data_IF_843959923111
#
_entry.id   IF_843959923111
#
_cell.length_a   1.000
_cell.length_b   1.000
_cell.length_c   1.000
_cell.angle_alpha   90.00
_cell.angle_beta   90.00
_cell.angle_gamma   90.00
#
_symmetry.space_group_name_H-M   'P 1'
#
loop_
_entity.id
_entity.type
_entity.pdbx_description
1 polymer ?
#
# COMPACT_ATOMS: atom_id res chain seq x y z
N UNK A 1 45.77 34.12 -25.36
CA UNK A 1 44.89 34.44 -24.25
C UNK A 1 44.13 33.63 -24.09
N UNK A 2 43.89 32.39 -23.02
CA UNK A 2 44.55 31.79 -22.46
C UNK A 2 43.56 32.56 -21.25
N UNK A 3 42.58 31.89 -20.81
CA UNK A 3 42.45 31.43 -19.30
C UNK A 3 41.85 30.25 -18.69
N UNK A 4 42.65 29.21 -18.74
CA UNK A 4 41.66 27.75 -17.61
C UNK A 4 41.67 28.51 -16.56
N UNK A 5 40.08 27.73 -16.13
CA UNK A 5 40.28 27.65 -14.47
C UNK A 5 39.13 26.60 -14.17
N UNK A 6 39.28 25.52 -13.96
CA UNK A 6 39.19 24.27 -13.48
C UNK A 6 38.49 24.52 -11.68
N UNK A 7 37.40 23.93 -11.57
CA UNK A 7 37.52 23.60 -10.15
C UNK A 7 36.14 22.23 -10.48
N UNK A 8 36.84 21.42 -10.08
CA UNK A 8 35.86 20.06 -9.51
C UNK A 8 35.80 20.36 -7.92
N UNK A 9 34.56 20.55 -7.50
CA UNK A 9 34.38 20.16 -5.69
C UNK A 9 33.43 18.77 -5.67
N UNK A 10 33.97 17.80 -5.21
CA UNK A 10 33.83 16.10 -4.56
C UNK A 10 33.37 16.83 -3.46
N UNK A 11 31.73 16.38 -3.58
CA UNK A 11 30.79 16.30 -2.01
C UNK A 11 30.93 15.07 -1.85
N UNK A 12 31.40 14.03 -1.50
CA UNK A 12 31.38 12.86 -1.25
C UNK A 12 30.43 12.87 0.31
N UNK A 13 29.27 13.13 0.93
CA UNK A 13 28.62 12.70 1.82
C UNK A 13 28.92 11.63 2.17
N UNK A 14 29.74 11.46 3.41
CA UNK A 14 29.45 10.11 4.35
C UNK A 14 28.59 8.81 3.94
N UNK A 15 28.56 7.89 4.09
CA UNK A 15 27.31 6.52 4.66
C UNK A 15 27.76 6.79 6.29
N UNK A 16 26.65 7.83 6.87
CA UNK A 16 25.80 7.30 8.07
C UNK A 16 25.51 6.45 7.78
N UNK A 17 25.70 5.01 8.56
CA UNK A 17 25.08 3.52 8.31
C UNK A 17 23.98 3.68 9.98
N UNK A 18 22.48 4.63 9.36
CA UNK A 18 21.69 4.35 10.37
C UNK A 18 21.22 3.55 10.85
N UNK A 19 21.65 2.60 11.75
CA UNK A 19 21.42 1.57 12.51
C UNK A 19 20.15 2.44 13.38
N UNK A 20 18.63 2.19 12.88
CA UNK A 20 17.71 2.33 13.15
C UNK A 20 17.66 1.23 14.43
N UNK A 21 17.77 2.22 15.60
CA UNK A 21 17.38 1.33 16.89
C UNK A 21 15.77 0.27 16.61
N UNK A 22 16.11 -0.52 17.51
CA UNK A 22 14.64 -1.27 17.21
C UNK A 22 14.09 -1.20 18.78
N UNK A 23 13.15 0.34 18.30
CA UNK A 23 12.77 1.15 19.48
C UNK A 23 12.32 2.35 18.78
N UNK A 24 11.69 2.11 17.92
CA UNK A 24 10.59 3.74 17.21
C UNK A 24 9.69 4.00 18.09
N UNK A 25 9.65 5.04 19.30
CA UNK A 25 8.45 5.28 20.42
C UNK A 25 7.28 5.06 19.18
N UNK A 26 6.12 3.66 19.58
CA UNK A 26 5.05 3.82 19.48
C UNK A 26 4.18 5.04 19.79
N UNK A 27 3.91 5.76 18.46
CA UNK A 27 2.73 7.02 18.41
C UNK A 27 1.61 6.84 19.33
N UNK A 28 1.79 6.92 20.56
CA UNK A 28 0.99 6.71 21.92
C UNK A 28 -0.64 8.06 21.63
N UNK A 29 -1.39 7.76 20.58
CA UNK A 29 -2.45 8.92 19.90
C UNK A 29 -3.07 8.77 21.45
N UNK A 30 -2.89 8.14 22.47
CA UNK A 30 -3.92 8.32 23.97
C UNK A 30 -3.18 9.92 24.64
N UNK A 31 -2.02 10.30 23.58
CA UNK A 31 -1.67 11.50 24.19
C UNK A 31 -2.78 12.70 23.78
N UNK A 32 -3.46 12.13 22.47
CA UNK A 32 -4.27 13.44 21.40
C UNK A 32 -5.69 13.53 22.00
N UNK A 33 -6.35 12.60 22.53
CA UNK A 33 -7.54 13.12 23.43
C UNK A 33 -6.83 12.28 24.91
N UNK A 34 -6.38 13.23 25.76
CA UNK A 34 -6.19 13.20 27.03
C UNK A 34 -7.52 12.53 27.48
N UNK A 35 -7.23 11.16 28.41
CA UNK A 35 -8.00 10.77 29.22
C UNK A 35 -8.39 11.49 30.46
N UNK A 36 -10.22 11.37 30.59
CA UNK A 36 -10.21 12.07 31.55
C UNK A 36 -10.50 11.58 32.95
N UNK A 37 -9.84 10.22 32.43
CA UNK A 37 -9.63 9.63 33.97
C UNK A 37 -8.20 9.46 34.68
N UNK A 38 -8.31 9.86 35.66
CA UNK A 38 -6.70 10.16 36.46
C UNK A 38 -6.10 8.52 36.63
N UNK A 39 -5.02 8.03 35.63
CA UNK A 39 -4.52 6.94 36.19
C UNK A 39 -3.74 6.67 37.15
N UNK A 40 -3.62 7.32 38.19
CA UNK A 40 -3.12 7.43 39.53
C UNK A 40 -4.53 6.88 40.29
N UNK A 41 -5.37 7.23 39.94
CA UNK A 41 -7.03 6.68 40.52
C UNK A 41 -7.00 5.63 40.35
N UNK A 42 -6.78 5.68 38.71
CA UNK A 42 -7.02 3.97 37.80
C UNK A 42 -6.57 2.82 38.52
N UNK A 43 -5.26 2.95 38.77
CA UNK A 43 -4.24 2.29 39.56
C UNK A 43 -4.39 1.63 41.29
N UNK A 44 -5.55 2.20 41.82
CA UNK A 44 -5.59 2.23 43.02
C UNK A 44 -6.74 1.02 42.95
N UNK A 45 -7.54 0.90 42.32
CA UNK A 45 -8.64 0.18 42.14
C UNK A 45 -8.35 -1.32 42.59
N UNK A 46 -9.49 -2.07 43.56
CA UNK A 46 -8.89 -3.84 44.30
C UNK A 46 -8.58 -4.27 42.71
N UNK A 47 -8.26 -5.45 42.85
CA UNK A 47 -7.99 -6.61 41.72
C UNK A 47 -9.38 -7.18 41.37
N UNK A 48 -10.26 -7.36 42.10
CA UNK A 48 -11.65 -8.24 41.97
C UNK A 48 -12.47 -6.62 41.27
N UNK A 49 -12.03 -5.37 41.17
CA UNK A 49 -13.02 -4.42 40.43
C UNK A 49 -12.27 -4.28 38.67
N UNK A 50 -11.08 -4.66 38.71
CA UNK A 50 -10.62 -4.23 37.41
C UNK A 50 -10.74 -4.92 36.05
N UNK A 51 -11.37 -5.93 36.51
CA UNK A 51 -11.92 -6.92 35.24
C UNK A 51 -12.75 -6.40 33.92
N UNK A 52 -12.85 -4.99 34.59
CA UNK A 52 -14.24 -4.29 33.20
C UNK A 52 -12.70 -3.38 32.44
N UNK A 53 -12.00 -3.06 33.65
CA UNK A 53 -10.61 -2.44 33.36
C UNK A 53 -9.91 -3.28 32.54
N UNK A 54 -9.34 -3.88 32.84
CA UNK A 54 -8.53 -5.26 31.77
C UNK A 54 -8.92 -5.62 30.14
N UNK A 55 -10.27 -5.70 29.78
CA UNK A 55 -11.13 -5.89 29.38
C UNK A 55 -11.26 -4.98 28.07
N UNK A 56 -11.14 -3.71 28.72
CA UNK A 56 -11.13 -2.19 27.96
C UNK A 56 -10.16 -1.82 27.25
N UNK A 57 -8.60 -2.21 28.55
CA UNK A 57 -7.67 -2.11 28.44
C UNK A 57 -6.91 -2.78 26.82
N UNK A 58 -7.52 -4.26 26.92
CA UNK A 58 -6.75 -4.99 25.82
C UNK A 58 -8.07 -4.81 25.07
N UNK A 59 -9.09 -4.30 24.80
CA UNK A 59 -9.84 -4.01 23.62
C UNK A 59 -9.48 -2.63 23.17
N UNK A 60 -8.56 -1.82 23.52
CA UNK A 60 -8.34 -0.03 23.12
C UNK A 60 -6.41 -0.89 22.98
N UNK A 61 -5.96 -2.09 23.42
CA UNK A 61 -4.41 -2.33 22.58
C UNK A 61 -5.18 -3.20 20.73
N UNK A 62 -5.92 -3.83 20.94
CA UNK A 62 -6.73 -4.62 20.05
C UNK A 62 -6.81 -3.70 18.38
N UNK A 63 -7.52 -2.53 18.90
CA UNK A 63 -7.94 -1.44 18.31
C UNK A 63 -6.62 -0.47 17.63
N UNK A 64 -5.97 0.06 18.64
CA UNK A 64 -4.69 0.72 18.39
C UNK A 64 -3.57 -0.55 17.53
N UNK A 65 -3.68 -1.71 17.26
CA UNK A 65 -2.86 -2.50 16.42
C UNK A 65 -3.50 -2.55 14.79
N UNK A 66 -5.14 -2.21 14.76
CA UNK A 66 -5.60 -1.90 13.75
C UNK A 66 -4.97 -0.28 13.17
N UNK A 67 -5.66 0.46 13.96
CA UNK A 67 -5.17 2.27 13.63
C UNK A 67 -3.64 1.94 13.30
N UNK A 68 -2.47 1.71 13.81
CA UNK A 68 -1.36 1.03 13.12
C UNK A 68 -0.90 0.46 11.93
N UNK A 69 -1.58 -0.68 11.30
CA UNK A 69 -2.09 -1.60 10.32
C UNK A 69 -2.57 -0.47 9.23
N UNK A 70 -3.38 0.72 9.71
CA UNK A 70 -4.40 1.09 8.84
C UNK A 70 -3.43 1.95 7.74
N UNK A 71 -2.25 2.85 9.12
CA UNK A 71 -1.57 4.11 8.49
C UNK A 71 -0.29 3.44 7.65
N UNK A 72 0.07 1.95 8.03
CA UNK A 72 0.73 1.44 7.38
C UNK A 72 0.51 1.20 5.79
N UNK A 73 -0.86 0.89 5.41
CA UNK A 73 -1.90 1.03 3.80
C UNK A 73 -1.94 1.92 3.84
N UNK A 74 -2.06 3.19 4.42
CA UNK A 74 -2.11 4.71 3.50
C UNK A 74 -1.34 4.77 3.25
N UNK A 75 0.33 4.79 3.96
CA UNK A 75 1.32 4.90 3.36
C UNK A 75 1.98 4.18 1.99
N UNK A 76 1.10 3.01 2.17
CA UNK A 76 1.55 1.78 0.67
C UNK A 76 0.61 2.34 -0.26
N UNK A 77 -0.38 2.99 -0.19
CA UNK A 77 -0.84 3.52 -1.25
C UNK A 77 -0.46 4.73 -1.86
N UNK A 78 -0.11 5.85 -0.88
CA UNK A 78 0.56 7.14 -1.33
C UNK A 78 1.76 6.41 -2.48
N UNK A 79 2.53 5.56 -1.93
CA UNK A 79 4.20 5.42 -2.59
C UNK A 79 3.17 4.49 -3.87
N UNK A 80 2.28 4.37 -4.40
CA UNK A 80 1.97 3.53 -5.10
C UNK A 80 1.08 4.17 -6.22
N UNK A 81 0.80 5.57 -5.78
CA UNK A 81 0.37 6.60 -6.23
C UNK A 81 1.23 7.42 -6.73
N UNK A 82 2.65 7.43 -5.94
CA UNK A 82 3.81 8.63 -6.37
C UNK A 82 4.14 7.84 -7.96
N UNK A 83 4.51 6.07 -7.85
CA UNK A 83 4.63 5.28 -8.89
C UNK A 83 3.81 5.45 -10.28
N UNK A 84 2.48 5.52 -9.97
CA UNK A 84 1.91 5.93 -11.03
C UNK A 84 1.75 7.29 -11.60
N UNK A 85 2.02 8.37 -11.02
CA UNK A 85 2.19 9.71 -11.16
C UNK A 85 3.69 9.62 -12.00
N UNK A 86 4.89 8.76 -11.53
CA UNK A 86 5.82 8.80 -11.89
C UNK A 86 5.64 8.15 -13.52
N UNK A 87 5.20 7.05 -13.78
CA UNK A 87 4.98 6.21 -15.12
C UNK A 87 4.09 6.89 -15.49
N UNK A 88 3.14 8.32 -15.54
CA UNK A 88 2.41 8.89 -16.33
C UNK A 88 3.30 9.70 -16.83
N UNK A 89 4.35 10.67 -16.08
CA UNK A 89 5.22 11.81 -16.48
C UNK A 89 6.00 11.20 -17.15
N UNK A 90 6.75 9.50 -17.51
CA UNK A 90 7.83 8.61 -18.26
C UNK A 90 6.94 8.83 -19.98
N UNK A 91 5.92 8.30 -19.60
CA UNK A 91 4.66 8.55 -20.85
C UNK A 91 4.75 9.66 -21.66
N UNK A 92 4.43 11.01 -21.04
CA UNK A 92 4.56 12.42 -21.55
C UNK A 92 5.63 12.66 -22.20
N UNK A 93 6.80 12.05 -21.53
CA UNK A 93 8.07 12.56 -21.77
C UNK A 93 8.33 11.74 -23.14
N UNK A 94 8.25 10.39 -23.04
CA UNK A 94 7.98 9.85 -24.41
C UNK A 94 7.37 9.96 -25.59
N UNK A 95 5.95 10.16 -25.13
CA UNK A 95 5.10 11.19 -26.48
C UNK A 95 5.96 12.20 -26.99
N UNK A 96 6.03 13.23 -25.97
CA UNK A 96 7.01 14.30 -26.40
C UNK A 96 8.17 13.96 -27.19
N UNK A 97 8.78 13.01 -26.94
CA UNK A 97 10.21 12.87 -27.79
C UNK A 97 10.04 12.00 -29.15
N UNK A 98 8.94 11.57 -29.02
CA UNK A 98 8.37 10.83 -30.53
C UNK A 98 7.90 12.10 -31.56
N UNK A 99 6.72 13.18 -30.81
CA UNK A 99 6.66 14.30 -31.32
C UNK A 99 8.35 15.13 -32.34
N UNK A 100 9.00 15.34 -31.02
CA UNK A 100 10.65 16.03 -31.47
C UNK A 100 11.12 15.10 -32.93
N UNK A 101 10.61 13.76 -32.12
CA UNK A 101 11.44 12.94 -33.63
C UNK A 101 10.98 13.04 -34.66
N UNK A 102 9.86 13.28 -34.62
CA UNK A 102 9.06 13.57 -36.72
C UNK A 102 9.58 15.10 -36.73
N UNK A 103 9.68 16.09 -35.93
CA UNK A 103 9.58 17.05 -36.15
C UNK A 103 11.07 17.02 -36.55
N UNK A 104 12.29 16.74 -36.39
CA UNK A 104 13.21 16.38 -36.52
C UNK A 104 13.40 15.84 -38.09
N UNK A 105 12.86 14.94 -38.40
CA UNK A 105 12.25 14.22 -39.50
C UNK A 105 11.66 15.07 -40.74
N UNK A 106 11.21 16.06 -40.59
CA UNK A 106 9.99 16.62 -41.33
C UNK A 106 11.27 17.73 -41.66
N UNK A 107 12.05 18.22 -40.58
CA UNK A 107 12.61 19.37 -40.63
C UNK A 107 14.31 18.77 -42.08
N UNK A 108 14.78 17.32 -41.91
CA UNK A 108 15.96 16.64 -42.48
C UNK A 108 15.12 16.46 -43.73
N UNK A 109 13.57 16.36 -44.41
CA UNK A 109 13.31 16.42 -45.40
C UNK A 109 13.08 17.83 -46.24
N UNK A 110 12.93 18.70 -45.26
CA UNK A 110 12.44 20.02 -46.17
C UNK A 110 13.98 20.24 -46.53
N UNK A 111 15.40 20.33 -45.78
CA UNK A 111 16.28 20.83 -45.82
C UNK A 111 16.71 19.67 -47.20
N UNK A 112 16.75 18.56 -47.37
CA UNK A 112 17.09 17.54 -48.21
C UNK A 112 16.66 18.04 -49.60
N UNK A 113 15.00 18.43 -49.48
CA UNK A 113 14.38 19.22 -50.26
C UNK A 113 14.46 20.58 -51.08
N UNK A 114 15.89 20.92 -50.30
CA UNK A 114 16.28 22.51 -50.83
C UNK A 114 15.24 23.25 -50.41
N UNK A 115 14.13 23.11 -49.76
CA UNK A 115 13.01 24.11 -49.24
C UNK A 115 13.36 25.33 -48.21
N UNK A 116 12.88 26.25 -48.16
CA UNK A 116 12.96 27.99 -47.45
C UNK A 116 14.59 27.89 -47.19
N UNK A 117 15.06 28.75 -46.14
CA UNK A 117 16.43 28.92 -45.98
C UNK A 117 17.33 27.99 -44.74
N UNK A 118 18.67 27.43 -45.40
CA UNK A 118 19.42 26.42 -45.14
C UNK A 118 19.74 26.82 -43.51
N UNK A 119 20.30 28.14 -43.28
CA UNK A 119 20.83 28.09 -41.88
C UNK A 119 19.42 28.01 -41.28
N UNK A 120 18.69 28.78 -41.75
CA UNK A 120 17.48 28.95 -40.24
C UNK A 120 17.14 27.40 -39.99
N UNK A 121 16.81 26.61 -41.52
CA UNK A 121 16.65 25.17 -41.19
C UNK A 121 17.79 24.39 -40.31
N UNK A 122 18.67 24.69 -40.33
CA UNK A 122 19.86 23.76 -39.99
C UNK A 122 19.87 24.41 -38.58
N UNK A 123 19.45 25.84 -37.69
CA UNK A 123 19.11 26.38 -36.47
C UNK A 123 18.23 25.46 -36.10
N UNK A 124 16.95 25.43 -36.85
CA UNK A 124 15.57 24.83 -35.85
C UNK A 124 15.91 23.23 -35.77
N UNK A 125 17.16 22.80 -36.26
CA UNK A 125 17.14 21.17 -36.73
C UNK A 125 18.22 20.54 -35.25
N UNK A 126 19.22 21.71 -35.28
CA UNK A 126 20.28 22.13 -33.95
C UNK A 126 18.65 21.86 -32.49
N UNK A 127 18.39 23.29 -32.23
CA UNK A 127 17.55 23.20 -31.39
C UNK A 127 16.77 21.94 -31.45
N UNK A 128 15.93 21.49 -32.63
CA UNK A 128 15.56 20.01 -31.90
C UNK A 128 16.02 18.95 -31.58
N UNK A 129 17.39 19.14 -31.81
CA UNK A 129 18.33 17.70 -31.27
C UNK A 129 18.89 18.08 -30.19
N UNK A 130 19.00 19.11 -29.56
CA UNK A 130 18.80 19.55 -28.35
C UNK A 130 17.65 19.07 -27.25
N UNK A 131 16.73 19.37 -27.80
CA UNK A 131 15.47 19.19 -26.97
C UNK A 131 15.14 17.78 -26.65
N UNK A 132 15.80 16.67 -27.86
CA UNK A 132 15.40 15.80 -27.90
C UNK A 132 16.83 15.00 -27.32
N UNK A 133 17.97 15.57 -26.55
CA UNK A 133 18.90 14.94 -25.92
C UNK A 133 18.33 15.27 -24.70
N UNK A 134 17.74 16.72 -24.36
CA UNK A 134 17.27 16.35 -22.62
C UNK A 134 15.72 15.82 -22.42
N UNK A 135 15.24 15.29 -23.34
CA UNK A 135 13.91 14.64 -23.38
C UNK A 135 14.43 13.17 -23.14
N UNK A 136 15.45 12.56 -23.34
CA UNK A 136 16.45 11.57 -23.09
C UNK A 136 16.76 11.33 -21.72
N UNK A 137 17.31 12.24 -21.61
CA UNK A 137 17.60 13.01 -19.87
C UNK A 137 16.47 12.71 -19.10
N UNK A 138 15.47 13.53 -19.28
CA UNK A 138 14.23 13.35 -18.33
C UNK A 138 13.46 11.50 -18.64
N UNK A 139 13.62 11.08 -19.37
CA UNK A 139 13.37 9.99 -19.48
C UNK A 139 13.87 8.49 -18.96
N UNK A 140 15.25 9.04 -18.96
CA UNK A 140 16.13 8.16 -18.27
C UNK A 140 15.69 8.57 -16.49
N UNK A 141 15.73 10.00 -16.45
CA UNK A 141 15.55 10.36 -14.84
C UNK A 141 14.40 9.71 -14.08
N UNK A 142 13.16 9.81 -14.63
CA UNK A 142 12.15 9.03 -14.52
C UNK A 142 12.09 7.66 -14.54
N UNK A 143 12.94 6.99 -15.48
CA UNK A 143 12.93 5.36 -15.34
C UNK A 143 13.98 5.21 -13.78
N UNK A 144 14.66 5.69 -13.83
CA UNK A 144 15.29 5.82 -12.16
C UNK A 144 14.64 5.83 -11.13
N UNK A 145 13.70 6.99 -10.83
CA UNK A 145 12.38 7.16 -9.91
C UNK A 145 11.50 6.24 -9.95
N UNK A 146 11.69 5.84 -10.95
CA UNK A 146 10.10 4.68 -11.10
C UNK A 146 11.23 3.24 -10.71
N UNK A 147 12.16 2.53 -10.75
CA UNK A 147 13.06 1.71 -10.27
C UNK A 147 13.28 1.78 -8.92
N UNK A 148 13.25 2.87 -8.34
CA UNK A 148 13.75 3.11 -6.91
C UNK A 148 11.91 3.13 -6.29
N UNK A 149 11.03 3.59 -6.60
CA UNK A 149 9.93 3.58 -6.34
C UNK A 149 9.11 2.14 -6.23
N UNK A 150 9.55 1.02 -7.33
CA UNK A 150 9.31 -0.16 -7.19
C UNK A 150 9.70 -0.42 -5.97
N UNK A 151 11.08 -0.18 -5.60
CA UNK A 151 11.66 -1.54 -4.85
C UNK A 151 10.79 -0.83 -3.23
N UNK A 152 10.59 0.84 -3.09
CA UNK A 152 9.54 0.98 -1.73
C UNK A 152 8.82 0.59 -1.79
N UNK A 153 7.81 0.43 -2.87
CA UNK A 153 6.05 0.12 -3.06
C UNK A 153 6.44 -1.86 -2.61
N UNK A 154 7.31 -2.42 -2.81
CA UNK A 154 7.33 -3.59 -2.64
C UNK A 154 8.54 -3.86 -1.29
N UNK A 155 8.84 -2.92 -0.53
CA UNK A 155 9.33 -3.15 1.16
C UNK A 155 8.20 -2.59 2.09
N UNK A 156 7.14 -1.97 1.44
CA UNK A 156 6.27 -1.39 2.56
C UNK A 156 5.35 -2.55 2.09
N UNK A 157 4.83 -3.13 0.91
CA UNK A 157 4.15 -4.48 1.31
C UNK A 157 4.36 -5.04 2.02
N UNK A 158 5.63 -5.59 2.01
CA UNK A 158 6.26 -6.70 2.48
C UNK A 158 6.06 -6.61 4.25
N UNK A 159 6.05 -4.72 4.62
CA UNK A 159 5.92 -4.78 6.31
C UNK A 159 4.46 -4.32 6.52
N UNK A 160 3.62 -4.39 5.58
CA UNK A 160 2.25 -4.22 5.43
C UNK A 160 1.50 -5.88 5.93
N UNK A 161 1.91 -6.69 5.22
CA UNK A 161 1.76 -8.26 5.23
C UNK A 161 2.43 -8.51 6.48
N UNK A 162 3.45 -8.51 7.05
CA UNK A 162 4.26 -8.93 8.56
C UNK A 162 3.29 -8.18 9.28
N UNK A 163 2.78 -7.08 9.56
CA UNK A 163 1.84 -6.02 10.60
C UNK A 163 0.95 -7.22 10.52
N UNK A 164 0.34 -7.57 9.00
CA UNK A 164 -1.32 -8.13 9.08
C UNK A 164 -1.21 -9.00 10.15
N UNK A 165 -0.13 -9.87 9.49
CA UNK A 165 -0.19 -10.87 10.12
C UNK A 165 0.29 -10.96 12.06
N UNK A 166 1.41 -10.53 12.49
CA UNK A 166 1.21 -9.53 13.59
C UNK A 166 -0.25 -9.24 14.22
N UNK A 167 -1.45 -8.74 13.84
CA UNK A 167 -2.32 -7.76 14.05
C UNK A 167 -2.92 -9.05 13.95
N UNK A 168 -3.53 -10.17 13.41
CA UNK A 168 -4.04 -11.38 13.51
C UNK A 168 -3.69 -12.13 14.57
N UNK A 169 -2.45 -12.50 14.94
CA UNK A 169 -1.37 -13.26 15.87
C UNK A 169 -1.90 -12.47 16.99
N UNK A 170 -1.61 -10.96 17.13
CA UNK A 170 -2.15 -10.80 18.47
C UNK A 170 -3.38 -10.71 18.96
N UNK A 171 -4.44 -10.38 17.88
CA UNK A 171 -5.63 -11.01 18.04
C UNK A 171 -6.07 -12.15 18.56
N UNK A 172 -5.37 -13.55 18.08
CA UNK A 172 -5.73 -14.21 18.23
C UNK A 172 -5.53 -14.70 20.04
N UNK A 173 -4.24 -14.10 20.13
CA UNK A 173 -3.99 -14.35 21.50
C UNK A 173 -4.49 -13.61 22.78
N UNK A 174 -4.84 -12.55 22.54
CA UNK A 174 -5.03 -11.35 23.46
C UNK A 174 -6.85 -10.44 23.69
N UNK A 175 -7.25 -10.96 22.18
CA UNK A 175 -8.84 -10.44 22.16
C UNK A 175 -9.65 -11.56 22.13
N UNK A 176 -9.12 -13.03 21.94
CA UNK A 176 -9.92 -13.94 22.14
C UNK A 176 -10.29 -15.01 23.34
N UNK A 177 -10.01 -14.69 24.60
CA UNK A 177 -10.11 -15.18 25.08
C UNK A 177 -10.95 -14.88 26.53
N UNK A 178 -12.53 -14.37 26.33
CA UNK A 178 -13.56 -14.50 27.71
C UNK A 178 -14.07 -15.61 27.82
N UNK A 179 -13.52 -16.54 28.52
CA UNK A 179 -14.15 -17.92 29.15
C UNK A 179 -14.26 -17.30 30.87
N UNK A 180 -15.34 -17.04 30.67
CA UNK A 180 -15.72 -16.65 32.21
C UNK A 180 -15.83 -17.48 33.03
N UNK A 181 -14.53 -17.62 34.14
CA UNK A 181 -14.10 -18.25 35.36
C UNK A 181 -14.94 -18.65 36.34
N UNK A 182 -15.98 -19.83 35.82
CA UNK A 182 -17.10 -20.01 36.92
C UNK A 182 -16.47 -20.76 37.92
N UNK A 183 -16.48 -20.18 39.60
CA UNK A 183 -15.89 -20.51 40.41
C UNK A 183 -17.03 -22.12 40.61
N UNK A 184 -16.50 -23.62 40.92
CA UNK A 184 -17.06 -24.79 41.02
C UNK A 184 -17.26 -24.55 42.67
N UNK A 185 -18.63 -24.45 43.44
CA UNK A 185 -18.71 -24.62 44.15
C UNK A 185 -19.26 -26.09 44.60
N UNK A 186 -18.78 -26.81 45.46
CA UNK A 186 -19.11 -28.38 45.97
C UNK A 186 -20.90 -28.69 45.96
N UNK A 187 -21.04 -29.70 45.12
CA UNK A 187 -21.97 -30.71 45.87
C UNK A 187 -22.55 -31.00 47.20
N UNK A 188 -23.86 -31.00 47.30
CA UNK A 188 -24.51 -31.67 48.13
C UNK A 188 -26.22 -31.75 48.36
N UNK A 189 -26.99 -32.88 48.32
CA UNK A 189 -27.42 -33.56 47.86
C UNK A 189 -29.50 -33.53 48.02
N UNK A 190 -30.47 -34.00 47.08
CA UNK A 190 -32.10 -34.36 47.78
C UNK A 190 -32.70 -33.73 48.17
N UNK A 191 -34.52 -33.46 47.79
CA UNK A 191 -34.81 -34.29 46.86
C UNK A 191 -36.29 -32.92 46.70
N UNK A 192 -37.80 -33.44 46.77
CA UNK A 192 -38.00 -33.90 45.13
C UNK A 192 -39.81 -33.08 44.96
N UNK A 193 -40.04 -32.96 43.55
CA UNK A 193 -41.33 -32.54 43.58
C UNK A 193 -41.86 -32.55 42.20
N UNK A 194 -43.20 -32.72 42.07
CA UNK A 194 -43.67 -33.47 40.60
C UNK A 194 -45.44 -32.35 40.83
N UNK A 195 -45.99 -31.21 40.35
CA UNK A 195 -45.63 -32.15 38.49
C UNK A 195 -45.94 -30.32 38.18
N UNK A 196 -46.47 -30.25 36.75
CA UNK A 196 -47.26 -31.34 35.88
C UNK A 196 -46.54 -29.87 34.27
N UNK A 197 -47.39 -30.80 32.89
CA UNK A 197 -47.17 -30.15 31.68
C UNK A 197 -48.29 -30.21 31.40
N UNK A 198 -49.39 -29.58 30.36
CA UNK A 198 -48.64 -29.52 29.20
C UNK A 198 -49.61 -27.64 28.79
N UNK A 199 -49.70 -27.43 27.17
CA UNK A 199 -49.10 -27.88 26.03
C UNK A 199 -48.41 -27.29 24.77
N UNK A 200 -47.95 -27.52 23.86
CA UNK A 200 -47.62 -27.81 22.54
C UNK A 200 -46.59 -26.12 22.15
N UNK A 201 -45.84 -25.91 21.00
CA UNK A 201 -45.87 -26.79 19.84
C UNK A 201 -44.27 -27.66 19.54
N UNK A 202 -44.12 -28.92 18.67
CA UNK A 202 -43.63 -28.61 17.15
C UNK A 202 -43.05 -27.75 16.34
N UNK A 203 -42.19 -27.49 15.70
CA UNK A 203 -41.57 -28.40 15.08
C UNK A 203 -40.36 -27.47 13.50
N UNK A 204 -39.45 -27.93 13.74
CA UNK A 204 -38.39 -28.65 13.45
C UNK A 204 -37.36 -28.18 12.91
N UNK A 205 -35.88 -29.18 13.11
CA UNK A 205 -34.52 -28.66 12.60
C UNK A 205 -33.85 -29.33 11.30
N UNK A 206 -32.51 -28.77 10.54
CA UNK A 206 -32.56 -28.62 9.74
C UNK A 206 -32.86 -28.47 8.40
N UNK A 207 -32.00 -28.56 7.12
CA UNK A 207 -31.05 -29.14 6.39
C UNK A 207 -29.84 -28.33 5.40
N UNK A 208 -28.64 -28.50 5.61
CA UNK A 208 -27.94 -27.64 4.80
C UNK A 208 -27.75 -28.09 3.35
N UNK A 209 -28.35 -27.09 2.25
CA UNK A 209 -27.60 -27.52 1.03
C UNK A 209 -27.01 -26.59 0.77
N UNK A 210 -25.75 -26.70 -0.40
CA UNK A 210 -25.07 -25.72 -1.29
C UNK A 210 -25.93 -26.09 -2.84
N UNK A 211 -25.95 -25.06 -3.48
CA UNK A 211 -25.18 -24.66 -4.77
C UNK A 211 -25.22 -23.24 -5.31
N UNK A 212 -24.55 -22.57 -5.72
CA UNK A 212 -23.71 -21.93 -6.60
C UNK A 212 -23.54 -22.93 -8.05
N UNK A 213 -23.89 -22.49 -8.89
CA UNK A 213 -23.32 -21.78 -9.66
C UNK A 213 -24.01 -21.32 -11.03
N UNK A 214 -24.25 -20.09 -11.40
CA UNK A 214 -24.81 -19.23 -12.26
C UNK A 214 -24.30 -18.29 -13.26
N UNK A 215 -23.40 -18.86 -14.02
CA UNK A 215 -22.63 -17.89 -14.73
C UNK A 215 -22.70 -18.08 -16.26
N UNK A 216 -23.42 -17.12 -16.64
CA UNK A 216 -23.85 -16.96 -17.97
C UNK A 216 -22.98 -15.56 -18.75
N UNK A 217 -21.99 -16.14 -19.43
CA UNK A 217 -20.83 -14.72 -19.97
C UNK A 217 -21.42 -15.08 -21.38
N UNK A 218 -22.35 -14.18 -21.97
CA UNK A 218 -22.35 -13.86 -23.33
C UNK A 218 -21.55 -12.91 -23.91
N UNK A 219 -20.68 -13.31 -24.92
CA UNK A 219 -19.37 -12.56 -25.91
C UNK A 219 -18.74 -13.39 -26.80
N UNK A 220 -18.99 -13.30 -27.84
CA UNK A 220 -18.77 -14.48 -29.28
C UNK A 220 -17.11 -14.25 -29.36
N UNK A 221 -17.13 -15.37 -30.64
CA UNK A 221 -15.47 -16.16 -30.43
C UNK A 221 -14.45 -14.93 -31.26
N UNK A 222 -13.21 -15.48 -31.00
CA UNK A 222 -12.03 -14.64 -31.68
C UNK A 222 -11.94 -15.50 -33.06
N UNK A 223 -11.69 -15.16 -34.20
CA UNK A 223 -11.35 -15.39 -35.76
C UNK A 223 -9.30 -15.83 -35.71
N UNK A 224 -9.14 -17.13 -36.34
CA UNK A 224 -8.04 -16.99 -36.37
C UNK A 224 -8.11 -16.47 -37.46
N UNK A 225 -6.76 -15.67 -37.14
CA UNK A 225 -6.31 -14.95 -39.06
C UNK A 225 -5.02 -16.41 -39.29
N UNK A 226 -4.94 -16.82 -40.42
CA UNK A 226 -4.35 -18.31 -41.16
C UNK A 226 -3.13 -17.13 -41.51
N UNK A 227 -1.80 -18.10 -40.77
CA UNK A 227 -0.87 -17.83 -42.32
C UNK A 227 -0.67 -18.40 -43.30
N UNK A 228 -0.27 -17.73 -44.28
CA UNK A 228 0.27 -17.87 -45.35
C UNK A 228 1.56 -16.88 -45.71
N UNK A 229 2.34 -17.44 -45.25
CA UNK A 229 3.67 -16.83 -46.21
C UNK A 229 3.67 -18.35 -47.50
N UNK A 230 3.88 -17.36 -48.58
CA UNK A 230 4.17 -17.32 -50.09
C UNK A 230 5.33 -16.88 -50.82
N UNK A 231 6.03 -17.85 -51.21
CA UNK A 231 7.21 -17.66 -52.16
C UNK A 231 7.35 -15.96 -52.89
#
# INVERSE_FOLDING_TARGET
MSTRTTKNLVAATLFAGLLLPAGAPAFSLSGMFGSPVDAQLAAQVPQEKRQAINTADNAVLCVNQDVELAKLKEELADKQDDLASLGTKLAKSRASGAQTALDIAKMEAIMASNLGKLEDNAKILNDLKSDRVKNVEEQTGYQRKIDAATLYVRDWTQRVATKEKAVADFKANRCGIVAPATPAVSAAPAMPATSATPAAQNDDATVITHQEPGAASDKPAPAVPESNLTN
#
